data_IF_823337320245
#
_entry.id   IF_823337320245
#
_cell.length_a   1.000
_cell.length_b   1.000
_cell.length_c   1.000
_cell.angle_alpha   90.00
_cell.angle_beta   90.00
_cell.angle_gamma   90.00
#
_symmetry.space_group_name_H-M   'P 1'
#
loop_
_entity.id
_entity.type
_entity.pdbx_description
1 polymer ?
#
# COMPACT_ATOMS: atom_id res chain seq x y z
N UNK A 1 -12.04 -5.52 1.90
CA UNK A 1 -10.40 -5.26 2.13
C UNK A 1 -9.76 -5.64 1.66
N UNK A 2 -9.32 -6.60 1.57
CA UNK A 2 -8.44 -7.85 0.86
C UNK A 2 -9.54 -7.95 -0.80
N UNK A 3 -8.50 -7.81 -1.54
CA UNK A 3 -9.13 -7.83 -3.51
C UNK A 3 -8.97 -9.29 -3.57
N UNK A 4 -8.54 -9.96 -2.96
CA UNK A 4 -7.68 -10.94 -3.31
C UNK A 4 -6.93 -12.03 -2.19
N UNK A 5 -7.17 -13.11 -1.98
CA UNK A 5 -5.98 -14.27 -1.45
C UNK A 5 -5.33 -15.18 -2.37
N UNK A 6 -4.06 -15.07 -2.81
CA UNK A 6 -3.41 -15.98 -3.51
C UNK A 6 -2.57 -17.19 -2.80
N UNK A 7 -3.75 -18.72 -2.55
CA UNK A 7 -3.03 -19.50 -1.83
C UNK A 7 -1.83 -20.04 -2.22
N UNK A 8 -0.86 -20.12 -3.29
CA UNK A 8 -0.03 -20.52 -3.71
C UNK A 8 1.16 -20.09 -3.02
N UNK A 9 1.35 -18.60 -2.94
CA UNK A 9 1.82 -17.86 -1.88
C UNK A 9 1.76 -17.52 -0.75
N UNK A 10 0.61 -17.77 -0.30
CA UNK A 10 -0.11 -16.98 0.97
C UNK A 10 0.04 -15.66 1.12
N UNK A 11 0.04 -14.68 -0.33
CA UNK A 11 -0.03 -13.25 -0.47
C UNK A 11 -1.53 -12.85 -0.59
N UNK A 12 -1.17 -11.77 0.56
CA UNK A 12 -2.83 -11.13 0.20
C UNK A 12 -2.70 -10.46 -0.98
N UNK A 13 -3.97 -9.85 -2.32
CA UNK A 13 -3.54 -8.90 -3.56
C UNK A 13 -4.53 -8.06 -3.36
N UNK A 14 -4.00 -6.38 -2.85
CA UNK A 14 -4.68 -4.89 -2.66
C UNK A 14 -4.40 -4.30 -4.16
N UNK A 15 -5.53 -4.38 -4.99
CA UNK A 15 -5.28 -3.41 -6.12
C UNK A 15 -6.04 -1.92 -5.72
N UNK A 16 -4.76 -0.99 -6.48
CA UNK A 16 -4.82 0.43 -6.08
C UNK A 16 -4.58 1.09 -7.23
N UNK A 17 -5.58 0.81 -8.52
CA UNK A 17 -5.37 1.24 -9.87
C UNK A 17 -6.45 2.75 -9.46
N UNK A 18 -5.73 3.74 -10.33
CA UNK A 18 -6.24 5.05 -10.59
C UNK A 18 -6.85 5.04 -12.43
N UNK A 19 -7.50 5.98 -12.13
CA UNK A 19 -8.72 6.24 -13.53
C UNK A 19 -7.48 6.61 -14.62
N UNK A 20 -6.66 7.62 -14.19
CA UNK A 20 -5.53 8.05 -15.22
C UNK A 20 -3.84 7.45 -14.83
N UNK A 21 -3.59 6.22 -14.97
CA UNK A 21 -2.53 5.92 -14.92
C UNK A 21 -0.90 6.44 -15.11
N UNK A 22 -1.19 7.31 -16.29
CA UNK A 22 0.06 8.09 -16.55
C UNK A 22 0.00 9.67 -15.96
N UNK A 23 -0.98 9.95 -15.32
CA UNK A 23 -0.96 11.37 -15.15
C UNK A 23 -0.64 11.30 -13.05
N UNK A 24 0.21 12.38 -12.59
CA UNK A 24 0.77 11.80 -11.64
C UNK A 24 -0.39 12.24 -10.53
N UNK A 25 -0.38 11.49 -9.54
CA UNK A 25 -1.46 11.22 -8.04
C UNK A 25 -0.67 11.20 -6.64
N UNK A 26 -1.29 12.20 -6.09
CA UNK A 26 -0.89 12.34 -4.49
C UNK A 26 -0.02 11.18 -3.49
N UNK A 27 -0.05 9.80 -4.21
CA UNK A 27 0.89 9.01 -3.88
C UNK A 27 2.26 8.65 -4.62
N UNK A 28 3.15 9.79 -3.49
CA UNK A 28 4.24 10.31 -4.62
C UNK A 28 5.00 10.23 -3.06
N UNK A 29 6.89 9.64 -3.31
CA UNK A 29 7.44 9.65 -2.05
C UNK A 29 7.45 10.96 -2.26
N UNK A 30 8.05 12.47 -2.51
CA UNK A 30 8.13 13.54 -2.68
C UNK A 30 6.89 14.74 -2.48
N UNK A 31 5.76 13.84 -2.59
CA UNK A 31 4.54 14.57 -2.08
C UNK A 31 4.30 14.44 -0.32
N UNK A 32 4.78 12.99 -0.49
CA UNK A 32 4.58 12.38 1.27
C UNK A 32 5.35 13.55 2.48
N UNK A 33 6.60 14.04 1.61
CA UNK A 33 7.64 13.92 2.40
C UNK A 33 7.06 16.02 2.63
N UNK A 34 6.04 16.25 1.60
CA UNK A 34 6.08 17.42 1.87
C UNK A 34 4.62 17.88 2.49
N UNK A 35 3.94 17.01 2.93
CA UNK A 35 2.78 17.03 3.44
C UNK A 35 3.06 16.67 4.47
N UNK A 36 4.35 15.78 5.34
CA UNK A 36 4.80 15.58 6.63
C UNK A 36 5.08 16.94 7.11
N UNK A 37 5.54 18.14 6.47
CA UNK A 37 6.32 19.37 6.59
C UNK A 37 5.16 20.15 6.87
N UNK A 38 4.17 19.81 6.03
CA UNK A 38 3.14 21.27 5.97
C UNK A 38 1.72 21.05 6.27
N UNK A 39 1.50 19.59 6.15
CA UNK A 39 0.12 19.12 6.48
C UNK A 39 -0.79 19.50 5.89
N UNK A 40 -0.72 20.13 4.91
CA UNK A 40 -1.81 20.56 3.63
C UNK A 40 -2.35 18.78 3.11
N UNK A 41 -1.54 17.86 2.80
CA UNK A 41 -1.89 16.63 1.80
C UNK A 41 -2.23 15.38 2.82
N UNK A 42 -2.34 15.40 4.28
CA UNK A 42 -1.94 14.90 5.29
C UNK A 42 -3.32 14.16 5.56
N UNK A 43 -4.60 14.18 5.19
CA UNK A 43 -5.70 14.00 5.16
C UNK A 43 -5.83 12.51 3.86
N UNK A 44 -5.06 12.86 3.04
CA UNK A 44 -5.24 12.29 1.97
C UNK A 44 -4.16 10.77 1.91
N UNK A 45 -3.76 10.93 2.91
CA UNK A 45 -2.49 9.36 3.20
C UNK A 45 -3.41 9.06 4.63
N UNK A 46 -4.23 9.85 5.42
CA UNK A 46 -4.59 8.91 6.64
C UNK A 46 -5.37 7.46 5.80
N UNK A 47 -6.18 7.54 5.10
CA UNK A 47 -6.91 6.49 4.43
C UNK A 47 -6.19 5.48 4.26
N UNK A 48 -4.79 5.41 3.59
CA UNK A 48 -3.88 4.70 2.97
C UNK A 48 -2.85 3.94 4.65
N UNK A 49 -2.48 4.60 5.57
CA UNK A 49 -1.94 4.48 6.93
C UNK A 49 -3.22 3.39 7.37
N UNK A 50 -4.68 3.89 7.71
CA UNK A 50 -4.94 3.30 8.52
C UNK A 50 -5.32 1.63 7.76
N UNK A 51 -5.37 1.79 6.60
CA UNK A 51 -5.34 0.51 5.61
C UNK A 51 -3.99 -0.14 6.04
N UNK A 52 -2.79 -0.10 5.51
CA UNK A 52 -1.44 -0.78 5.96
C UNK A 52 -1.56 -1.06 7.51
N UNK A 53 -2.39 -0.44 8.45
CA UNK A 53 -1.97 -0.59 10.13
C UNK A 53 -3.23 -2.00 10.14
N UNK A 54 -4.35 -1.82 9.61
CA UNK A 54 -4.92 -3.70 9.58
C UNK A 54 -4.00 -4.54 8.90
N UNK A 55 -3.39 -3.93 8.17
CA UNK A 55 -2.80 -5.61 7.27
C UNK A 55 -1.72 -5.70 8.52
N UNK A 56 -1.18 -4.96 8.93
CA UNK A 56 -0.17 -5.17 9.80
C UNK A 56 -0.10 -6.47 10.88
N UNK A 57 -1.92 -5.75 11.51
CA UNK A 57 -2.55 -6.14 12.49
C UNK A 57 -3.10 -8.04 12.26
N UNK A 58 -3.01 -7.94 10.83
CA UNK A 58 -3.72 -9.06 10.03
C UNK A 58 -2.59 -10.15 10.17
N UNK A 59 -1.23 -9.52 10.16
CA UNK A 59 -0.53 -10.38 9.55
C UNK A 59 0.42 -11.07 10.69
N UNK A 60 0.31 -10.00 11.53
CA UNK A 60 0.73 -10.47 13.03
C UNK A 60 -0.39 -11.45 14.00
N UNK A 61 -1.53 -11.73 13.66
CA UNK A 61 -2.43 -12.07 14.20
C UNK A 61 -2.65 -13.80 13.77
N UNK A 62 -1.82 -14.21 15.07
CA UNK A 62 -1.85 -16.30 14.87
C UNK A 62 -2.81 -17.17 13.91
N UNK A 63 -4.25 -16.50 14.11
CA UNK A 63 -5.81 -16.47 13.34
C UNK A 63 -5.31 -16.98 11.59
N UNK A 64 -4.32 -15.83 11.43
CA UNK A 64 -4.02 -15.56 9.60
C UNK A 64 -2.44 -16.18 9.85
N UNK A 65 -2.07 -17.06 10.18
CA UNK A 65 -0.92 -17.74 9.86
C UNK A 65 -0.75 -17.89 8.41
N UNK A 66 -1.90 -18.03 7.89
CA UNK A 66 -1.61 -18.60 6.20
C UNK A 66 -0.89 -17.26 5.52
N UNK A 67 -1.28 -16.11 5.82
CA UNK A 67 -1.18 -15.03 5.05
C UNK A 67 0.64 -14.06 5.61
N UNK A 68 1.20 -14.59 4.02
CA UNK A 68 2.14 -14.26 4.30
C UNK A 68 2.74 -12.75 4.07
N UNK A 69 1.90 -12.20 3.73
CA UNK A 69 2.18 -10.59 3.30
C UNK A 69 1.06 -9.83 2.25
N UNK A 70 1.64 -8.75 1.98
CA UNK A 70 0.57 -8.06 1.20
C UNK A 70 1.17 -7.61 -0.45
N UNK A 71 0.68 -8.00 -1.35
CA UNK A 71 0.90 -7.46 -2.83
C UNK A 71 0.07 -6.31 -3.18
N UNK A 72 0.56 -5.35 -3.28
CA UNK A 72 -0.12 -4.06 -3.43
C UNK A 72 0.33 -3.97 -4.98
N UNK A 73 -1.27 -3.48 -5.88
CA UNK A 73 -0.89 -3.93 -7.41
C UNK A 73 -0.83 -2.78 -8.13
N UNK A 74 -0.11 -1.36 -8.83
CA UNK A 74 -0.84 -0.75 -8.82
C UNK A 74 -0.74 -0.46 -10.59
N UNK A 75 -1.53 0.58 -11.32
CA UNK A 75 -1.13 0.82 -12.36
C UNK A 75 -0.63 2.20 -12.80
N UNK A 76 -0.05 3.00 -11.72
CA UNK A 76 0.94 4.07 -11.90
C UNK A 76 2.22 4.00 -11.29
N UNK A 77 2.78 4.14 -12.30
CA UNK A 77 3.95 3.81 -11.82
C UNK A 77 4.92 4.87 -10.82
N UNK A 78 4.68 5.68 -10.76
CA UNK A 78 5.16 6.58 -9.35
C UNK A 78 4.66 6.33 -8.29
N UNK A 79 3.27 5.72 -7.94
CA UNK A 79 3.10 5.28 -7.00
C UNK A 79 3.51 3.96 -6.17
N UNK A 80 4.96 3.51 -7.04
CA UNK A 80 5.33 1.72 -6.37
C UNK A 80 6.24 2.49 -5.36
N UNK A 81 7.35 3.50 -5.54
CA UNK A 81 7.80 3.88 -4.83
C UNK A 81 7.38 4.24 -3.37
N UNK A 82 5.90 4.89 -3.49
CA UNK A 82 5.15 5.86 -2.34
C UNK A 82 4.26 3.77 -1.43
N UNK A 83 4.53 3.48 -2.24
CA UNK A 83 3.71 2.21 -1.01
C UNK A 83 4.87 0.95 -0.82
N UNK A 84 5.97 1.44 -1.20
CA UNK A 84 7.32 0.37 -0.66
C UNK A 84 7.56 1.29 0.51
N UNK A 85 7.78 2.66 0.46
CA UNK A 85 7.86 3.39 1.71
C UNK A 85 6.88 3.02 2.55
N UNK A 86 6.13 3.09 2.55
CA UNK A 86 4.58 3.26 3.41
C UNK A 86 4.37 1.62 3.84
N UNK A 87 4.44 0.79 3.39
CA UNK A 87 4.59 -0.55 3.76
C UNK A 87 5.49 -0.67 4.55
N UNK A 88 6.92 -0.28 4.13
CA UNK A 88 7.94 -0.83 5.43
C UNK A 88 7.66 0.22 6.41
N UNK A 89 7.26 1.52 6.12
CA UNK A 89 6.99 2.30 7.31
C UNK A 89 5.95 2.01 8.55
N UNK A 90 4.94 0.82 8.13
CA UNK A 90 4.28 0.40 9.00
C UNK A 90 4.15 -1.42 9.42
N UNK A 91 5.31 -1.78 8.87
CA UNK A 91 5.60 -3.06 9.06
C UNK A 91 4.35 -4.38 8.63
N UNK A 92 4.33 -3.98 6.79
CA UNK A 92 3.39 -4.89 6.34
C UNK A 92 4.35 -5.36 5.82
N UNK A 93 4.86 -6.86 5.49
CA UNK A 93 5.50 -7.70 5.06
C UNK A 93 4.79 -8.11 3.53
N UNK A 94 5.80 -7.34 2.12
CA UNK A 94 5.68 -7.66 0.77
C UNK A 94 5.81 -6.48 0.11
N UNK A 95 5.08 -6.24 -0.94
CA UNK A 95 5.81 -5.44 -2.15
C UNK A 95 4.96 -4.86 -2.70
N UNK A 96 5.24 -3.64 -3.54
CA UNK A 96 4.37 -3.25 -4.72
C UNK A 96 4.94 -3.70 -6.00
N UNK A 97 3.92 -3.71 -6.99
CA UNK A 97 4.50 -3.89 -8.21
C UNK A 97 3.56 -2.98 -9.17
N UNK A 98 4.09 -2.64 -10.29
CA UNK A 98 3.41 -2.15 -11.63
C UNK A 98 2.44 -2.84 -12.31
N UNK A 99 1.60 -2.98 -12.86
CA UNK A 99 0.84 -3.55 -13.65
C UNK A 99 0.07 -2.44 -14.72
N UNK A 100 0.07 -2.75 -16.02
CA UNK A 100 0.08 -1.23 -16.50
C UNK A 100 -1.73 -1.74 -16.83
#
# INVERSE_FOLDING_TARGET
MVDGFRATDGMAVEAKFVNRPDEPCYRRVEDLRKSHNDGKKDFLYEKDRVELRKYAAALGDPRNKEMRGVETVTNNRESVPYWRVMMAAYGVKGYARYVP
#
